data_IF_959014411408
#
_entry.id   IF_959014411408
#
_cell.length_a   1.000
_cell.length_b   1.000
_cell.length_c   1.000
_cell.angle_alpha   90.00
_cell.angle_beta   90.00
_cell.angle_gamma   90.00
#
_symmetry.space_group_name_H-M   'P 1'
#
loop_
_entity.id
_entity.type
_entity.pdbx_description
1 polymer ?
#
# COMPACT_ATOMS: atom_id res chain seq x y z
N UNK A 1 -17.28 -35.17 -4.89
CA UNK A 1 -18.43 -35.87 -5.10
C UNK A 1 -19.43 -35.27 -4.24
N UNK A 2 -20.37 -34.50 -5.02
CA UNK A 2 -21.58 -34.16 -4.38
C UNK A 2 -22.51 -33.94 -5.22
N UNK A 3 -23.46 -34.94 -5.37
CA UNK A 3 -24.46 -35.11 -6.40
C UNK A 3 -25.63 -34.20 -6.44
N UNK A 4 -26.24 -34.21 -7.53
CA UNK A 4 -27.61 -33.37 -7.36
C UNK A 4 -28.52 -33.37 -6.52
N UNK A 5 -29.69 -33.05 -6.10
CA UNK A 5 -30.99 -33.55 -5.78
C UNK A 5 -31.71 -33.10 -6.63
N UNK A 6 -32.49 -33.92 -7.31
CA UNK A 6 -33.74 -33.22 -8.17
C UNK A 6 -34.84 -33.06 -7.37
N UNK A 7 -35.49 -31.86 -8.03
CA UNK A 7 -36.82 -31.02 -7.16
C UNK A 7 -38.23 -32.03 -8.02
N UNK A 8 -38.24 -33.06 -7.48
CA UNK A 8 -39.52 -33.44 -7.88
C UNK A 8 -41.15 -32.94 -7.47
N UNK A 9 -41.43 -31.98 -8.47
CA UNK A 9 -42.95 -31.39 -8.13
C UNK A 9 -44.12 -32.46 -7.68
N UNK A 10 -44.59 -33.21 -6.77
CA UNK A 10 -45.71 -33.46 -6.63
C UNK A 10 -46.66 -32.80 -6.30
N UNK A 11 -47.64 -32.99 -7.47
CA UNK A 11 -48.95 -32.06 -7.33
C UNK A 11 -49.79 -33.13 -6.44
N UNK A 12 -50.20 -32.32 -5.39
CA UNK A 12 -50.78 -32.81 -4.37
C UNK A 12 -52.17 -31.83 -4.70
N UNK A 13 -53.71 -31.75 -4.91
CA UNK A 13 -54.85 -31.03 -4.63
C UNK A 13 -55.26 -31.20 -3.46
N UNK A 14 -55.74 -30.21 -2.08
CA UNK A 14 -56.24 -30.45 -1.06
C UNK A 14 -58.08 -30.49 -1.21
N UNK A 15 -58.75 -31.08 -1.00
CA UNK A 15 -60.30 -30.97 -1.36
C UNK A 15 -61.19 -30.35 -0.29
N UNK A 16 -62.11 -29.58 -1.37
CA UNK A 16 -62.71 -28.76 -1.16
C UNK A 16 -63.82 -28.88 0.15
N UNK A 17 -63.98 -28.08 1.13
CA UNK A 17 -64.34 -27.67 2.35
C UNK A 17 -65.13 -25.76 2.40
N UNK A 18 -67.20 -25.69 2.19
CA UNK A 18 -67.83 -25.10 1.93
C UNK A 18 -67.24 -23.79 2.93
N UNK A 19 -68.10 -22.59 1.75
CA UNK A 19 -68.37 -21.40 1.95
C UNK A 19 -68.67 -20.46 2.77
N UNK A 20 -68.36 -20.90 3.79
CA UNK A 20 -69.21 -19.22 4.74
C UNK A 20 -67.35 -18.99 5.26
N UNK A 21 -66.64 -19.35 5.42
CA UNK A 21 -64.81 -19.38 5.55
C UNK A 21 -64.04 -19.01 4.12
N UNK A 22 -64.56 -19.59 3.35
CA UNK A 22 -63.79 -19.41 2.28
C UNK A 22 -63.55 -17.18 1.61
N UNK A 23 -64.25 -16.78 2.16
CA UNK A 23 -64.63 -15.38 1.94
C UNK A 23 -63.55 -14.64 3.23
N UNK A 24 -63.17 -15.42 4.42
CA UNK A 24 -62.04 -15.19 5.14
C UNK A 24 -60.82 -15.37 5.04
N UNK A 25 -60.63 -16.84 4.26
CA UNK A 25 -59.39 -17.21 3.99
C UNK A 25 -58.74 -16.40 2.41
N UNK A 26 -59.48 -16.18 1.83
CA UNK A 26 -59.37 -15.01 0.95
C UNK A 26 -58.95 -14.24 1.39
N UNK A 27 -59.61 -12.96 2.35
CA UNK A 27 -58.98 -12.23 3.02
C UNK A 27 -57.61 -12.31 3.63
N UNK A 28 -57.50 -13.54 4.26
CA UNK A 28 -56.55 -13.64 5.19
C UNK A 28 -55.36 -13.99 4.16
N UNK A 29 -55.47 -14.40 3.12
CA UNK A 29 -54.64 -14.35 2.15
C UNK A 29 -54.24 -13.32 1.00
N UNK A 30 -55.19 -12.16 1.40
CA UNK A 30 -54.52 -11.00 0.33
C UNK A 30 -53.73 -10.00 1.35
N UNK A 31 -54.15 -10.14 3.39
CA UNK A 31 -53.69 -10.04 4.23
C UNK A 31 -52.05 -9.83 4.18
N UNK A 32 -51.89 -11.70 3.93
CA UNK A 32 -50.55 -11.82 3.91
C UNK A 32 -49.56 -11.83 2.63
N UNK A 33 -50.60 -11.54 1.66
CA UNK A 33 -50.18 -11.15 0.66
C UNK A 33 -49.81 -9.57 0.77
N UNK A 34 -50.33 -8.57 0.92
CA UNK A 34 -50.48 -7.00 1.59
C UNK A 34 -49.29 -7.09 2.69
N UNK A 35 -48.75 -7.46 3.27
CA UNK A 35 -48.04 -7.86 4.39
C UNK A 35 -46.54 -8.21 3.36
N UNK A 36 -46.47 -9.29 2.77
CA UNK A 36 -45.82 -9.62 2.01
C UNK A 36 -44.76 -8.78 0.81
N UNK A 37 -45.97 -7.91 0.57
CA UNK A 37 -45.53 -6.64 -0.15
C UNK A 37 -44.23 -5.88 0.39
N UNK A 38 -45.22 -5.19 1.64
CA UNK A 38 -44.77 -4.55 2.23
C UNK A 38 -43.86 -4.71 3.07
N UNK A 39 -43.69 -5.95 3.30
CA UNK A 39 -41.78 -6.29 3.79
C UNK A 39 -40.90 -6.45 2.30
N UNK A 40 -41.50 -6.50 1.32
CA UNK A 40 -40.27 -6.53 0.19
C UNK A 40 -39.92 -5.06 -0.48
N UNK A 41 -41.14 -4.28 -0.29
CA UNK A 41 -40.52 -2.54 -0.54
C UNK A 41 -39.99 -2.47 0.42
N UNK A 42 -40.02 -2.58 1.68
CA UNK A 42 -39.10 -2.16 3.33
C UNK A 42 -37.75 -2.98 2.69
N UNK A 43 -37.68 -4.06 2.74
CA UNK A 43 -36.52 -5.06 2.42
C UNK A 43 -35.29 -3.89 0.91
N UNK A 44 -36.55 -3.54 -0.09
CA UNK A 44 -35.93 -3.02 -1.25
C UNK A 44 -35.52 -1.94 -1.07
N UNK A 45 -35.98 -0.65 -0.10
CA UNK A 45 -35.71 0.33 0.11
C UNK A 45 -34.62 0.58 1.02
N UNK A 46 -34.35 -0.57 2.38
CA UNK A 46 -33.21 -0.08 3.02
C UNK A 46 -32.08 -1.23 2.05
N UNK A 47 -32.43 -1.79 1.37
CA UNK A 47 -31.10 -2.35 0.38
C UNK A 47 -30.45 -1.49 -0.32
N UNK A 48 -31.43 -0.34 -0.95
CA UNK A 48 -30.87 0.69 -2.35
C UNK A 48 -30.47 1.57 -1.13
N UNK A 49 -31.02 2.17 0.14
CA UNK A 49 -30.16 3.18 1.10
C UNK A 49 -28.26 2.36 1.35
N UNK A 50 -28.86 1.26 1.73
CA UNK A 50 -27.56 0.92 1.65
C UNK A 50 -26.24 0.91 0.66
N UNK A 51 -26.93 0.74 -0.60
CA UNK A 51 -26.38 0.55 -1.75
C UNK A 51 -26.13 1.80 -1.60
N UNK A 52 -26.42 2.35 -1.70
CA UNK A 52 -26.53 4.16 -2.12
C UNK A 52 -25.28 4.28 -0.88
N UNK A 53 -25.48 4.11 0.82
CA UNK A 53 -24.12 4.77 1.58
C UNK A 53 -23.18 4.16 1.31
N UNK A 54 -22.85 2.13 0.35
CA UNK A 54 -21.69 1.86 0.16
C UNK A 54 -20.78 2.35 -0.87
N UNK A 55 -21.78 2.96 -1.94
CA UNK A 55 -21.27 3.80 -2.88
C UNK A 55 -20.80 5.32 -2.74
N UNK A 56 -21.46 5.52 -1.77
CA UNK A 56 -21.04 7.01 -0.99
C UNK A 56 -20.02 6.98 0.03
N UNK A 57 -19.60 5.62 0.25
CA UNK A 57 -18.42 5.73 1.27
C UNK A 57 -16.81 5.68 0.56
N UNK A 58 -15.85 6.31 0.72
CA UNK A 58 -14.84 6.12 0.27
C UNK A 58 -14.06 4.96 1.25
N UNK A 59 -13.58 3.87 0.29
CA UNK A 59 -12.56 2.87 0.32
C UNK A 59 -11.62 3.03 1.14
N UNK A 60 -10.95 3.96 0.88
CA UNK A 60 -9.56 4.82 1.47
C UNK A 60 -9.62 5.12 2.67
N UNK A 61 -10.90 5.96 3.01
CA UNK A 61 -11.00 6.19 4.56
C UNK A 61 -11.58 4.95 5.85
N UNK A 62 -12.28 3.69 5.31
CA UNK A 62 -12.57 2.94 5.94
C UNK A 62 -11.01 2.72 7.02
N UNK A 63 -9.77 2.51 6.25
CA UNK A 63 -8.93 1.86 7.06
C UNK A 63 -8.87 2.89 8.30
N UNK A 64 -8.78 4.13 8.04
CA UNK A 64 -8.32 5.33 9.20
C UNK A 64 -9.77 5.32 10.13
N UNK A 65 -10.45 4.95 9.55
CA UNK A 65 -11.58 4.44 10.62
C UNK A 65 -11.26 3.63 11.13
N UNK A 66 -11.26 1.92 11.14
CA UNK A 66 -10.74 1.02 11.37
C UNK A 66 -9.61 1.30 12.56
N UNK A 67 -8.75 1.88 12.18
CA UNK A 67 -7.73 2.07 13.32
C UNK A 67 -8.06 2.93 14.19
N UNK A 68 -8.92 4.16 14.07
CA UNK A 68 -9.07 5.25 15.39
C UNK A 68 -10.05 4.29 16.61
N UNK A 69 -11.28 3.17 15.62
CA UNK A 69 -12.25 2.45 16.04
C UNK A 69 -10.93 1.53 17.16
N UNK A 70 -9.89 0.75 16.63
CA UNK A 70 -9.05 0.11 17.24
C UNK A 70 -8.26 0.25 18.09
N UNK A 71 -7.88 2.08 18.42
CA UNK A 71 -7.09 2.56 19.43
C UNK A 71 -8.18 3.30 20.27
N UNK A 72 -9.46 3.83 19.81
CA UNK A 72 -10.55 3.80 20.67
C UNK A 72 -10.91 2.80 21.96
N UNK A 73 -11.27 1.30 21.49
CA UNK A 73 -11.47 0.07 21.92
C UNK A 73 -10.33 -0.33 22.63
N UNK A 74 -9.22 -0.28 22.47
CA UNK A 74 -7.82 -0.09 23.03
C UNK A 74 -8.09 0.36 24.46
N UNK A 75 -8.08 1.65 24.60
CA UNK A 75 -8.30 2.83 25.46
C UNK A 75 -9.15 2.51 26.49
N UNK A 76 -10.87 1.92 25.98
CA UNK A 76 -11.39 1.64 26.38
C UNK A 76 -11.15 0.43 27.91
N UNK A 77 -10.80 -0.30 26.75
CA UNK A 77 -10.25 -1.93 27.54
C UNK A 77 -8.98 -1.82 29.03
N UNK A 78 -8.53 -1.05 28.19
CA UNK A 78 -7.16 -0.59 29.49
C UNK A 78 -7.84 0.05 30.45
N UNK A 79 -8.42 1.48 30.55
CA UNK A 79 -9.28 1.93 31.40
C UNK A 79 -10.54 0.62 32.12
N UNK A 80 -11.31 -0.52 31.31
CA UNK A 80 -11.85 -1.17 32.67
C UNK A 80 -10.43 -1.95 33.16
N UNK A 81 -9.90 -2.25 32.86
CA UNK A 81 -8.63 -3.72 33.06
C UNK A 81 -8.47 -3.30 34.54
N UNK A 82 -7.69 -1.42 34.21
CA UNK A 82 -7.59 -0.74 35.23
C UNK A 82 -8.57 -0.41 36.34
N UNK A 83 -9.62 -0.02 36.34
CA UNK A 83 -10.39 -0.25 36.89
C UNK A 83 -11.10 -1.40 37.58
N UNK A 84 -10.74 -2.52 37.18
CA UNK A 84 -10.97 -3.89 37.41
C UNK A 84 -9.77 -4.28 38.52
N UNK A 85 -8.68 -3.29 38.77
CA UNK A 85 -8.04 -3.40 39.46
C UNK A 85 -6.60 -4.19 38.85
N UNK A 86 -6.72 -4.98 37.92
CA UNK A 86 -5.62 -5.69 37.05
C UNK A 86 -4.70 -4.68 36.38
N UNK A 87 -3.23 -5.52 36.13
CA UNK A 87 -2.38 -4.77 35.08
C UNK A 87 -2.33 -5.03 33.81
N UNK A 88 -2.81 -4.49 33.35
CA UNK A 88 -3.22 -4.45 31.53
C UNK A 88 -1.86 -4.66 30.99
N UNK A 89 -0.96 -4.22 31.22
CA UNK A 89 0.50 -4.46 30.30
C UNK A 89 0.75 -6.00 30.43
N UNK A 90 0.63 -6.65 31.84
CA UNK A 90 0.87 -7.62 31.83
C UNK A 90 -0.09 -9.01 31.81
N UNK A 91 -1.88 -8.21 31.47
CA UNK A 91 -2.40 -9.16 30.78
C UNK A 91 -1.88 -9.38 29.26
N UNK A 92 -1.79 -8.18 29.06
CA UNK A 92 -1.11 -8.27 27.25
C UNK A 92 0.19 -9.12 26.95
N UNK A 93 0.83 -8.94 27.79
CA UNK A 93 2.12 -9.77 27.34
C UNK A 93 1.44 -11.54 27.67
N UNK A 94 0.76 -11.93 28.24
CA UNK A 94 0.41 -13.23 28.02
C UNK A 94 0.04 -13.67 26.96
N UNK A 95 -1.24 -12.81 26.24
CA UNK A 95 -1.46 -13.02 24.73
C UNK A 95 -0.31 -12.73 23.74
N UNK A 96 0.81 -12.09 23.78
CA UNK A 96 1.42 -12.05 23.02
C UNK A 96 2.29 -13.69 22.43
N UNK A 97 1.97 -14.09 21.16
CA UNK A 97 2.51 -14.83 20.41
C UNK A 97 3.98 -14.67 20.20
N UNK A 98 4.43 -15.85 20.13
CA UNK A 98 6.46 -16.09 19.15
C UNK A 98 6.58 -15.27 17.78
N UNK A 99 5.26 -15.56 17.37
CA UNK A 99 4.94 -14.68 15.40
C UNK A 99 4.80 -13.46 15.42
N UNK A 100 4.67 -12.99 16.58
CA UNK A 100 3.97 -11.51 16.71
C UNK A 100 5.42 -10.98 17.12
N UNK A 101 5.86 -11.19 18.33
CA UNK A 101 7.34 -11.07 18.85
C UNK A 101 8.19 -10.81 17.57
N UNK A 102 8.30 -11.92 16.97
CA UNK A 102 9.79 -12.43 16.06
C UNK A 102 8.92 -10.57 14.41
N UNK A 103 7.89 -10.39 14.32
CA UNK A 103 7.60 -9.75 13.27
C UNK A 103 7.52 -8.20 14.16
N UNK A 104 7.40 -8.27 15.29
CA UNK A 104 8.02 -6.70 15.96
C UNK A 104 9.34 -6.46 16.02
N UNK A 105 10.13 -7.67 16.07
CA UNK A 105 11.70 -7.63 16.39
C UNK A 105 11.90 -7.19 14.74
N UNK A 106 11.47 -7.81 13.61
CA UNK A 106 11.98 -7.67 12.12
C UNK A 106 11.54 -6.14 11.95
N UNK A 107 10.42 -5.69 12.60
CA UNK A 107 9.97 -4.72 12.30
C UNK A 107 10.99 -2.97 13.31
N UNK A 108 11.68 -3.42 14.29
CA UNK A 108 12.30 -3.19 15.16
C UNK A 108 13.62 -2.85 14.57
N UNK A 109 13.92 -3.95 14.00
CA UNK A 109 15.50 -4.26 13.39
C UNK A 109 15.64 -3.36 12.19
N UNK A 110 14.40 -3.62 11.14
CA UNK A 110 14.25 -2.69 9.67
C UNK A 110 14.31 -1.27 10.26
N UNK A 111 13.50 -1.02 10.98
CA UNK A 111 13.91 0.87 11.59
C UNK A 111 15.06 1.03 12.18
N UNK A 112 16.19 0.27 12.63
CA UNK A 112 17.33 0.24 13.36
C UNK A 112 18.51 0.82 11.81
N UNK A 113 18.33 -0.34 11.09
CA UNK A 113 18.74 -0.51 9.70
C UNK A 113 18.14 0.97 8.98
N UNK A 114 17.28 1.49 8.92
CA UNK A 114 16.56 2.26 7.80
C UNK A 114 17.66 3.63 8.65
N UNK A 115 17.77 3.75 10.47
CA UNK A 115 18.39 4.84 10.91
C UNK A 115 19.67 4.70 10.80
N UNK A 116 20.80 3.92 10.77
CA UNK A 116 21.64 3.78 10.76
C UNK A 116 22.16 4.06 9.05
N UNK A 117 21.71 3.25 8.22
CA UNK A 117 22.02 3.45 6.50
C UNK A 117 21.49 4.91 6.38
N UNK A 118 21.09 6.19 7.07
CA UNK A 118 20.88 7.07 6.68
C UNK A 118 22.00 8.27 6.36
N UNK A 119 23.15 7.90 7.31
CA UNK A 119 24.57 8.22 7.42
C UNK A 119 25.18 8.06 5.88
N UNK A 120 25.76 9.13 5.42
CA UNK A 120 27.10 8.96 3.77
C UNK A 120 28.16 8.13 4.35
N UNK A 121 28.27 7.06 3.78
CA UNK A 121 29.50 6.16 4.00
C UNK A 121 30.37 6.31 2.48
N UNK A 122 29.30 5.62 1.53
CA UNK A 122 30.10 5.43 0.07
C UNK A 122 29.16 5.62 -1.14
N UNK A 123 29.83 6.54 -2.04
CA UNK A 123 28.71 6.91 -3.52
C UNK A 123 28.03 5.78 -3.96
N UNK A 124 28.74 4.24 -4.02
CA UNK A 124 27.73 3.34 -4.12
C UNK A 124 26.84 2.55 -3.81
N UNK A 125 26.62 3.11 -2.29
CA UNK A 125 25.85 2.69 -1.26
C UNK A 125 24.70 3.39 -1.38
N UNK A 126 25.12 5.09 -1.97
CA UNK A 126 23.91 5.95 -1.60
C UNK A 126 23.33 5.79 -3.47
N UNK A 127 23.95 5.95 -4.11
CA UNK A 127 23.23 5.60 -5.42
C UNK A 127 21.94 4.64 -6.14
N UNK A 128 22.78 3.14 -5.03
CA UNK A 128 21.77 2.01 -4.79
C UNK A 128 20.68 2.51 -4.02
N UNK A 129 20.90 3.17 -2.80
CA UNK A 129 19.89 3.70 -2.22
C UNK A 129 18.47 4.92 -3.44
N UNK A 130 19.22 5.64 -3.96
CA UNK A 130 18.14 6.14 -4.58
C UNK A 130 17.59 5.05 -6.02
N UNK A 131 18.07 4.17 -6.23
CA UNK A 131 18.19 3.79 -7.34
C UNK A 131 16.80 2.77 -6.57
N UNK A 132 17.02 1.88 -5.41
CA UNK A 132 15.81 1.44 -4.92
C UNK A 132 14.56 2.44 -4.64
N UNK A 133 14.78 3.26 -4.34
CA UNK A 133 13.98 4.18 -3.97
C UNK A 133 12.88 4.82 -5.33
N UNK A 134 13.90 5.14 -6.46
CA UNK A 134 12.92 4.90 -8.06
C UNK A 134 12.48 3.70 -8.63
N UNK A 135 12.76 2.94 -8.20
CA UNK A 135 12.34 1.67 -8.42
C UNK A 135 10.48 1.46 -7.65
N UNK A 136 11.03 1.64 -6.40
CA UNK A 136 9.50 2.00 -5.48
C UNK A 136 8.33 3.07 -6.09
N UNK A 137 9.03 3.91 -6.82
CA UNK A 137 7.95 4.88 -7.15
C UNK A 137 7.12 4.56 -8.72
N UNK A 138 8.40 3.54 -9.74
CA UNK A 138 7.73 2.91 -10.90
C UNK A 138 6.38 2.19 -10.72
N UNK A 139 5.65 2.80 -11.81
CA UNK A 139 4.41 1.97 -11.65
C UNK A 139 4.27 1.46 -12.81
N UNK A 140 4.69 -0.31 -13.25
CA UNK A 140 4.83 -1.00 -14.51
C UNK A 140 3.28 -0.59 -15.04
N UNK A 141 3.01 -0.45 -16.51
CA UNK A 141 1.77 -1.25 -17.20
C UNK A 141 2.23 -2.35 -17.72
N UNK A 142 1.29 -2.97 -17.24
CA UNK A 142 1.19 -5.19 -17.08
C UNK A 142 0.39 -5.18 -18.37
N UNK A 143 -0.67 -4.41 -18.77
CA UNK A 143 -1.23 -4.44 -19.97
C UNK A 143 -0.47 -3.96 -21.26
N UNK A 144 -0.11 -2.84 -21.25
CA UNK A 144 1.11 -2.56 -22.13
C UNK A 144 2.18 -4.05 -22.12
N UNK A 145 2.49 -4.08 -21.37
CA UNK A 145 3.63 -5.22 -21.45
C UNK A 145 3.08 -6.69 -22.15
N UNK A 146 1.45 -6.85 -21.31
CA UNK A 146 1.20 -8.29 -22.45
C UNK A 146 1.28 -8.08 -23.53
N UNK A 147 0.58 -7.15 -23.94
CA UNK A 147 0.27 -6.67 -25.66
C UNK A 147 1.36 -6.92 -26.34
N UNK A 148 2.45 -6.35 -25.69
CA UNK A 148 3.99 -6.35 -26.20
C UNK A 148 4.41 -7.36 -26.53
N UNK A 149 3.96 -8.41 -25.42
CA UNK A 149 4.62 -10.20 -25.09
C UNK A 149 4.22 -10.78 -25.80
N UNK A 150 2.39 -10.86 -26.16
CA UNK A 150 1.51 -11.35 -27.16
C UNK A 150 2.25 -11.16 -29.00
N UNK A 151 2.60 -9.59 -28.81
CA UNK A 151 3.40 -9.08 -30.18
C UNK A 151 4.83 -9.92 -30.91
N UNK A 152 5.18 -10.13 -30.13
CA UNK A 152 6.79 -10.38 -30.08
C UNK A 152 6.52 -12.39 -29.79
N UNK A 153 5.89 -13.36 -29.36
CA UNK A 153 5.67 -14.08 -29.70
C UNK A 153 4.94 -14.45 -31.14
N UNK A 154 3.68 -13.64 -31.35
CA UNK A 154 3.22 -13.61 -32.69
C UNK A 154 4.47 -13.58 -33.88
N UNK A 155 5.86 -12.30 -33.70
CA UNK A 155 6.62 -12.42 -34.83
C UNK A 155 7.58 -13.39 -34.73
N UNK A 156 7.87 -13.70 -33.35
CA UNK A 156 8.51 -15.14 -33.26
C UNK A 156 8.27 -16.50 -34.05
N UNK A 157 6.41 -17.10 -34.20
CA UNK A 157 6.22 -18.02 -34.70
C UNK A 157 6.33 -17.76 -35.77
N UNK A 158 5.63 -16.29 -36.33
CA UNK A 158 5.97 -15.90 -37.65
C UNK A 158 7.18 -16.06 -38.41
N UNK A 159 8.31 -15.98 -37.88
CA UNK A 159 10.11 -16.39 -38.16
C UNK A 159 10.46 -17.24 -37.71
N UNK A 160 9.06 -18.62 -37.35
CA UNK A 160 9.64 -19.97 -37.39
C UNK A 160 10.84 -19.69 -36.21
N UNK A 161 11.42 -18.93 -35.47
CA UNK A 161 12.12 -18.87 -34.41
C UNK A 161 11.42 -19.96 -32.84
N UNK A 162 10.41 -19.84 -32.84
CA UNK A 162 9.56 -20.91 -31.97
C UNK A 162 10.01 -22.36 -32.30
N UNK A 163 10.91 -23.23 -31.21
CA UNK A 163 11.05 -25.10 -31.22
C UNK A 163 10.15 -25.14 -30.12
N UNK A 164 9.36 -25.87 -30.63
CA UNK A 164 8.87 -27.15 -29.90
C UNK A 164 9.67 -27.87 -29.24
N UNK A 165 9.44 -27.82 -27.92
CA UNK A 165 10.13 -28.63 -27.18
C UNK A 165 9.32 -29.44 -26.16
N UNK A 166 9.13 -30.70 -26.14
CA UNK A 166 8.04 -31.90 -25.86
C UNK A 166 9.12 -32.31 -24.28
N UNK A 167 9.05 -31.64 -23.17
CA UNK A 167 9.40 -31.58 -22.26
C UNK A 167 9.21 -33.06 -21.56
N UNK A 168 9.74 -34.19 -20.79
CA UNK A 168 9.57 -35.48 -20.42
C UNK A 168 8.30 -35.89 -19.33
N UNK A 169 7.74 -34.70 -19.22
CA UNK A 169 6.41 -34.86 -18.54
C UNK A 169 4.95 -34.74 -19.71
N UNK A 170 5.59 -34.96 -20.93
CA UNK A 170 4.63 -34.77 -22.43
C UNK A 170 3.64 -32.95 -22.15
N UNK A 171 4.54 -32.24 -21.67
CA UNK A 171 4.61 -31.12 -21.81
C UNK A 171 5.30 -30.08 -23.16
N UNK A 172 4.18 -29.60 -23.79
CA UNK A 172 4.93 -28.87 -25.54
C UNK A 172 4.84 -27.49 -24.52
N UNK A 173 6.32 -27.25 -24.61
CA UNK A 173 6.89 -25.73 -24.04
C UNK A 173 7.66 -25.09 -25.85
N UNK A 174 7.02 -24.15 -25.96
CA UNK A 174 7.54 -23.10 -27.10
C UNK A 174 9.11 -22.27 -26.29
N UNK A 175 10.00 -22.92 -26.59
CA UNK A 175 11.31 -22.52 -26.34
C UNK A 175 11.91 -21.17 -27.63
N UNK A 176 11.93 -20.57 -27.23
CA UNK A 176 12.76 -19.28 -28.35
C UNK A 176 14.43 -19.67 -28.64
N UNK A 177 14.83 -20.00 -29.25
CA UNK A 177 16.01 -20.46 -29.46
C UNK A 177 17.32 -19.74 -29.93
N UNK A 178 16.47 -18.31 -30.51
CA UNK A 178 17.31 -17.21 -31.10
C UNK A 178 17.49 -16.78 -30.08
N UNK A 179 16.65 -16.17 -29.00
CA UNK A 179 16.25 -14.75 -27.90
C UNK A 179 15.95 -14.03 -28.54
N UNK A 180 15.22 -14.09 -29.81
CA UNK A 180 14.11 -13.34 -30.67
C UNK A 180 12.82 -12.21 -29.43
N UNK A 181 12.67 -13.27 -28.06
CA UNK A 181 11.48 -12.69 -27.62
C UNK A 181 12.58 -12.33 -26.17
N UNK A 182 13.36 -12.92 -25.51
CA UNK A 182 14.14 -12.94 -24.59
C UNK A 182 15.46 -12.97 -24.89
N UNK A 183 15.89 -11.39 -24.77
CA UNK A 183 16.71 -10.76 -25.39
C UNK A 183 18.02 -11.61 -24.58
N UNK A 184 18.87 -12.65 -25.11
CA UNK A 184 20.20 -13.04 -24.74
C UNK A 184 21.30 -12.25 -25.15
N UNK A 185 22.36 -12.25 -24.08
CA UNK A 185 23.90 -11.27 -24.23
C UNK A 185 24.40 -10.84 -25.91
N UNK A 186 23.23 -11.86 -27.19
CA UNK A 186 23.74 -11.63 -28.48
C UNK A 186 22.78 -11.04 -29.47
N UNK A 187 21.73 -10.96 -28.49
CA UNK A 187 20.84 -10.49 -29.21
C UNK A 187 20.97 -8.95 -29.56
N UNK A 188 20.53 -8.37 -30.52
CA UNK A 188 20.72 -6.83 -31.18
C UNK A 188 19.28 -6.32 -31.19
N UNK A 189 18.54 -6.76 -31.02
CA UNK A 189 17.10 -6.36 -31.05
C UNK A 189 16.52 -4.87 -30.29
N UNK A 190 17.30 -4.61 -29.32
CA UNK A 190 17.52 -3.72 -28.44
C UNK A 190 17.83 -2.35 -28.95
N UNK A 191 18.93 -2.47 -30.21
CA UNK A 191 19.18 -1.42 -31.02
C UNK A 191 17.76 -0.71 -31.82
N UNK A 192 17.21 -1.15 -32.32
CA UNK A 192 16.10 -1.27 -33.32
C UNK A 192 14.07 -0.75 -32.35
N UNK A 193 14.08 -0.72 -31.11
CA UNK A 193 13.46 -0.69 -29.93
C UNK A 193 13.47 1.30 -30.48
N UNK A 194 12.23 1.46 -30.68
CA UNK A 194 11.78 2.91 -30.76
C UNK A 194 10.81 2.87 -29.63
N UNK A 195 11.15 3.39 -28.40
CA UNK A 195 10.15 3.34 -27.08
C UNK A 195 8.87 4.56 -27.83
N UNK A 196 7.20 4.81 -27.74
CA UNK A 196 6.71 5.61 -27.73
C UNK A 196 6.45 6.98 -26.95
N UNK A 197 6.08 7.98 -27.71
CA UNK A 197 6.74 9.62 -27.25
C UNK A 197 6.16 9.51 -25.61
N UNK A 198 4.99 9.15 -25.31
CA UNK A 198 3.93 8.94 -23.88
C UNK A 198 5.03 8.21 -22.87
N UNK A 199 5.72 7.25 -23.14
CA UNK A 199 6.82 6.04 -22.11
C UNK A 199 7.60 7.31 -21.99
N UNK A 200 8.43 7.97 -23.19
CA UNK A 200 9.46 8.82 -22.92
C UNK A 200 8.63 10.08 -21.95
N UNK A 201 8.14 10.59 -22.37
CA UNK A 201 7.14 12.14 -20.92
C UNK A 201 6.97 11.67 -20.17
N UNK A 202 6.30 10.49 -19.73
CA UNK A 202 6.80 9.43 -18.55
C UNK A 202 8.01 9.41 -17.85
N UNK A 203 9.19 9.11 -18.53
CA UNK A 203 10.61 9.11 -17.76
C UNK A 203 11.14 10.43 -17.86
N UNK A 204 10.98 11.33 -18.91
CA UNK A 204 11.26 13.04 -18.18
C UNK A 204 10.25 13.27 -17.15
N UNK A 205 9.05 13.50 -16.96
CA UNK A 205 8.44 13.43 -16.00
C UNK A 205 9.02 13.33 -14.51
N UNK A 206 9.25 11.87 -14.32
CA UNK A 206 10.22 11.07 -13.00
C UNK A 206 11.49 11.55 -12.88
N UNK A 207 12.00 12.13 -13.55
CA UNK A 207 13.57 12.37 -13.93
C UNK A 207 12.97 13.91 -13.17
N UNK A 208 12.25 14.39 -13.35
CA UNK A 208 12.04 16.44 -13.22
C UNK A 208 11.53 16.19 -11.76
N UNK A 209 10.69 14.72 -11.46
CA UNK A 209 10.36 15.20 -9.80
C UNK A 209 11.29 14.44 -9.22
N UNK A 210 12.45 14.06 -9.61
CA UNK A 210 13.75 13.63 -8.53
C UNK A 210 14.15 14.47 -8.30
N UNK A 211 14.62 15.69 -9.18
CA UNK A 211 15.48 16.46 -8.78
C UNK A 211 14.54 17.87 -8.19
N UNK A 212 13.15 17.89 -8.50
CA UNK A 212 12.23 18.64 -7.49
C UNK A 212 12.21 18.61 -6.03
N UNK A 213 11.89 17.02 -5.96
CA UNK A 213 12.61 16.69 -4.32
C UNK A 213 13.85 16.30 -3.83
N UNK A 214 14.73 16.71 -4.43
CA UNK A 214 16.44 16.96 -4.15
C UNK A 214 16.50 18.30 -3.75
N UNK A 215 16.30 19.14 -4.84
CA UNK A 215 16.31 20.91 -4.39
C UNK A 215 15.44 20.88 -3.09
N UNK A 216 13.74 20.54 -3.41
CA UNK A 216 13.15 20.73 -2.45
C UNK A 216 13.92 20.37 -0.54
N UNK A 217 14.15 19.26 -0.69
CA UNK A 217 14.60 18.99 0.62
C UNK A 217 16.11 19.84 0.91
N UNK A 218 16.94 20.27 0.08
CA UNK A 218 17.86 21.52 0.00
C UNK A 218 17.67 22.61 0.66
N UNK A 219 16.74 23.14 0.47
CA UNK A 219 16.09 24.34 0.42
C UNK A 219 15.39 24.44 1.94
N UNK A 220 15.09 23.53 2.31
CA UNK A 220 14.36 22.92 3.71
C UNK A 220 15.26 22.71 4.56
N UNK A 221 16.71 22.17 4.36
CA UNK A 221 17.73 22.60 5.38
C UNK A 221 18.60 23.69 5.33
N UNK A 222 18.72 24.61 4.68
CA UNK A 222 19.14 25.42 4.46
C UNK A 222 17.96 26.32 5.20
N UNK A 223 17.00 26.37 5.14
CA UNK A 223 15.65 27.23 5.89
C UNK A 223 15.45 26.64 6.92
N UNK A 224 16.17 26.07 7.62
CA UNK A 224 16.17 25.31 9.19
C UNK A 224 17.34 25.91 9.76
N UNK A 225 18.70 26.40 8.74
CA UNK A 225 19.90 26.45 9.89
C UNK A 225 19.70 27.81 9.71
N UNK A 226 18.64 28.77 10.29
CA UNK A 226 18.83 30.47 9.66
C UNK A 226 17.63 30.85 11.30
N UNK A 227 16.41 30.35 11.45
CA UNK A 227 15.90 30.82 12.11
C UNK A 227 15.41 31.16 13.93
N UNK A 228 16.10 30.48 14.36
CA UNK A 228 15.77 29.69 15.42
C UNK A 228 17.35 30.68 16.78
N UNK A 229 18.08 31.28 16.18
CA UNK A 229 19.21 31.56 17.14
C UNK A 229 20.07 32.84 16.80
N UNK A 230 21.17 33.40 17.76
CA UNK A 230 21.89 34.76 17.93
C UNK A 230 22.89 34.99 16.46
N UNK A 231 22.94 35.75 15.51
CA UNK A 231 23.36 35.88 14.43
C UNK A 231 24.29 36.51 14.52
N UNK A 232 25.19 35.18 14.38
CA UNK A 232 27.39 35.22 14.85
C UNK A 232 27.94 35.76 13.25
N UNK A 233 27.17 36.10 12.29
CA UNK A 233 27.71 35.96 10.39
C UNK A 233 27.11 37.11 9.85
N UNK A 234 28.02 38.04 9.46
CA UNK A 234 28.12 39.06 8.37
C UNK A 234 27.44 39.21 6.57
N UNK A 235 28.12 37.80 6.58
CA UNK A 235 27.51 37.53 5.46
C UNK A 235 26.95 35.72 4.69
N UNK A 236 26.79 35.56 3.85
CA UNK A 236 26.11 33.99 3.63
C UNK A 236 27.49 33.12 3.97
N UNK A 237 28.82 33.08 3.26
CA UNK A 237 29.61 32.67 3.07
C UNK A 237 30.32 32.68 4.63
N UNK A 238 30.30 33.23 5.85
CA UNK A 238 30.66 33.84 6.65
C UNK A 238 29.47 32.53 7.57
N UNK A 239 28.34 32.54 7.11
CA UNK A 239 27.21 31.66 7.79
C UNK A 239 27.42 30.51 7.50
N UNK A 240 28.12 29.94 6.24
CA UNK A 240 28.43 28.17 5.60
C UNK A 240 29.81 28.22 6.76
N UNK A 241 30.72 28.79 6.63
CA UNK A 241 31.79 28.91 7.38
C UNK A 241 31.41 28.51 8.96
N UNK A 242 31.27 29.49 9.62
CA UNK A 242 30.49 29.42 11.32
C UNK A 242 29.33 28.11 11.41
N UNK A 243 28.82 28.00 10.28
CA UNK A 243 28.33 26.35 10.77
C UNK A 243 28.84 24.61 10.21
N UNK A 244 29.95 25.35 9.42
CA UNK A 244 31.43 24.34 9.24
C UNK A 244 32.25 24.65 10.53
N UNK A 245 32.60 25.38 11.02
CA UNK A 245 33.18 25.40 12.54
C UNK A 245 32.51 24.25 13.54
N UNK A 246 31.10 24.84 13.92
CA UNK A 246 30.06 24.71 14.80
C UNK A 246 30.33 22.80 14.66
N UNK A 247 29.78 22.63 13.76
CA UNK A 247 29.70 20.98 13.19
C UNK A 247 31.04 20.06 13.61
N UNK A 248 32.12 21.08 13.69
CA UNK A 248 33.47 20.48 14.28
C UNK A 248 33.98 20.33 15.56
N UNK A 249 34.08 21.77 16.04
CA UNK A 249 34.17 22.30 17.29
C UNK A 249 33.29 22.53 18.54
N UNK A 250 31.94 22.64 18.31
CA UNK A 250 31.21 22.40 19.09
C UNK A 250 31.09 21.84 20.09
N UNK A 251 31.45 20.55 20.14
CA UNK A 251 31.44 19.52 21.23
C UNK A 251 32.84 19.41 21.83
N UNK A 252 33.74 20.42 21.70
CA UNK A 252 34.80 20.46 22.47
C UNK A 252 34.94 21.96 22.74
N UNK A 253 34.18 23.12 22.66
CA UNK A 253 34.16 24.62 23.01
C UNK A 253 32.57 24.60 23.57
N UNK A 254 31.91 24.07 23.75
CA UNK A 254 31.15 23.99 24.77
C UNK A 254 30.98 24.45 26.05
N UNK A 255 32.06 23.99 26.88
CA UNK A 255 32.27 24.66 27.90
C UNK A 255 32.36 26.25 27.75
N UNK A 256 33.22 26.79 27.22
CA UNK A 256 33.73 28.21 26.43
C UNK A 256 32.74 28.75 25.84
N UNK A 257 31.67 28.43 25.40
CA UNK A 257 30.07 29.25 25.10
C UNK A 257 29.62 29.13 25.90
N UNK A 258 29.26 28.56 26.82
CA UNK A 258 29.18 28.35 28.33
C UNK A 258 29.37 29.26 29.11
N UNK A 259 30.59 29.67 29.18
CA UNK A 259 31.07 29.92 30.64
C UNK A 259 30.55 31.95 29.60
N UNK A 260 30.92 31.86 28.41
CA UNK A 260 30.06 33.27 27.58
C UNK A 260 29.24 33.85 27.85
N UNK A 261 28.12 32.81 27.72
CA UNK A 261 27.04 33.17 28.00
C UNK A 261 26.57 33.48 29.48
N UNK A 262 27.35 32.77 30.62
CA UNK A 262 27.75 32.92 31.65
C UNK A 262 27.88 34.28 31.90
N UNK A 263 28.69 35.26 31.13
CA UNK A 263 29.22 36.40 31.32
C UNK A 263 30.74 36.44 31.75
N UNK A 264 31.63 35.23 31.10
CA UNK A 264 32.50 35.02 31.23
C UNK A 264 33.74 34.77 32.76
N UNK A 265 32.40 34.31 34.06
CA UNK A 265 32.98 33.51 34.72
C UNK A 265 33.57 31.95 34.50
N UNK A 266 34.90 31.70 35.14
CA UNK A 266 35.37 30.58 35.13
C UNK A 266 34.39 29.84 35.85
#
# INVERSE_FOLDING_TARGET
MASPKEVTASSSAPPAKTSTNAQEDRMARFKALQARAKSSSDSNLKEATKESQRLGTDQTQLTSLQRKHDIAAYKLLKVEVEEAGEDFERKRAWDWTIDESEKWDKRKKKKATHRDNNVFRDPQQESNKIYKRQLKNIAPDMEGYEKQKAAAIEKAAASGGLDIVETEDGELIAVDRDGSFYSTADTTTFAQNKPDKASVDRLVADLRRAEEQRLKKRKERMAKNGDDGDVTYINEKNKQFNQKLARFYDKYTADIRDSFERGTMI
#
